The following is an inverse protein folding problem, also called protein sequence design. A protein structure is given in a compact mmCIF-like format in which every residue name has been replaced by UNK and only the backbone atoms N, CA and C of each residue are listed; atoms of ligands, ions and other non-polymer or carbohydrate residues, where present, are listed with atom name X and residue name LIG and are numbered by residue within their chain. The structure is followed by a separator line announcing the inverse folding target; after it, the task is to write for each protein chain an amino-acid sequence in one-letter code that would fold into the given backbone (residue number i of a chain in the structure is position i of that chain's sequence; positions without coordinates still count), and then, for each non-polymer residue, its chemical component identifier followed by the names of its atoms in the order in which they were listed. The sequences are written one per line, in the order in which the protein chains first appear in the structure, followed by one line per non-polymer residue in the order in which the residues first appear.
data_IF_587929152178
#
_entry.id   IF_587929152178
#
_cell.length_a   1.000
_cell.length_b   1.000
_cell.length_c   1.000
_cell.angle_alpha   90.00
_cell.angle_beta   90.00
_cell.angle_gamma   90.00
#
_symmetry.space_group_name_H-M   'P 1'
#
loop_
_entity.id
_entity.type
_entity.pdbx_description
1 polymer ?
#
# COMPACT_ATOMS: atom_id res chain seq x y z
N UNK A 1 7.25 -9.74 -31.04
CA UNK A 1 8.23 -10.65 -31.09
C UNK A 1 7.48 -11.38 -29.96
N UNK A 2 7.16 -13.04 -29.38
CA UNK A 2 6.99 -13.52 -28.46
C UNK A 2 8.28 -13.57 -27.56
N UNK A 3 8.10 -12.56 -27.05
CA UNK A 3 8.84 -13.09 -25.74
C UNK A 3 9.24 -14.12 -24.75
N UNK A 4 10.62 -14.88 -24.88
CA UNK A 4 10.38 -16.34 -24.49
C UNK A 4 10.57 -15.56 -22.85
N UNK A 5 10.07 -16.70 -22.07
CA UNK A 5 10.12 -16.47 -20.78
C UNK A 5 11.50 -17.29 -20.17
N UNK A 6 12.33 -16.11 -19.62
CA UNK A 6 13.33 -16.85 -19.21
C UNK A 6 13.60 -18.00 -18.41
N UNK A 7 14.72 -19.19 -18.72
CA UNK A 7 14.57 -20.17 -18.26
C UNK A 7 14.97 -20.51 -16.92
N UNK A 8 15.87 -19.56 -16.53
CA UNK A 8 16.74 -19.25 -15.16
C UNK A 8 16.31 -17.87 -14.76
N UNK A 9 15.83 -17.64 -13.51
CA UNK A 9 16.05 -16.13 -12.42
C UNK A 9 17.28 -16.26 -12.14
N UNK A 10 18.39 -15.40 -12.60
CA UNK A 10 19.71 -15.74 -11.75
C UNK A 10 20.36 -14.40 -11.73
N UNK A 11 19.49 -13.37 -11.37
CA UNK A 11 20.65 -12.17 -11.29
C UNK A 11 20.34 -11.52 -10.25
N UNK A 12 21.00 -11.79 -9.39
CA UNK A 12 20.92 -11.63 -7.32
C UNK A 12 20.63 -9.57 -7.50
N UNK A 13 21.16 -9.19 -8.31
CA UNK A 13 21.12 -7.63 -8.77
C UNK A 13 19.33 -7.41 -8.53
N UNK A 14 18.98 -8.29 -9.63
CA UNK A 14 17.74 -8.11 -10.01
C UNK A 14 16.33 -8.44 -8.55
N UNK A 15 17.02 -9.37 -7.59
CA UNK A 15 16.31 -10.18 -6.25
C UNK A 15 15.96 -8.52 -5.58
N UNK A 16 17.54 -8.29 -5.44
CA UNK A 16 17.97 -7.07 -4.56
C UNK A 16 16.96 -5.80 -4.67
N UNK A 17 17.21 -5.83 -5.82
CA UNK A 17 16.31 -4.35 -6.65
C UNK A 17 14.49 -4.73 -6.42
N UNK A 18 14.22 -5.70 -6.71
CA UNK A 18 12.71 -6.20 -6.37
C UNK A 18 12.54 -5.77 -4.82
N UNK A 19 13.43 -6.43 -3.88
CA UNK A 19 13.48 -6.43 -2.41
C UNK A 19 12.93 -4.96 -2.16
N UNK A 20 14.08 -4.10 -2.17
CA UNK A 20 14.32 -2.76 -2.50
C UNK A 20 13.01 -1.94 -2.17
N UNK A 21 12.16 -2.37 -3.62
CA UNK A 21 11.24 -1.75 -4.31
C UNK A 21 10.17 -2.11 -3.13
N UNK A 22 9.77 -3.45 -2.77
CA UNK A 22 8.97 -3.89 -1.97
C UNK A 22 9.17 -3.40 -0.34
N UNK A 23 10.80 -3.26 0.06
CA UNK A 23 10.57 -2.22 1.24
C UNK A 23 10.36 -1.19 1.45
N UNK A 24 10.35 -0.29 0.32
CA UNK A 24 10.06 1.29 0.22
C UNK A 24 8.50 1.18 0.16
N UNK A 25 7.89 0.22 -0.77
CA UNK A 25 6.02 0.27 -0.31
C UNK A 25 6.15 -0.13 0.75
N UNK A 26 6.77 -1.32 1.56
CA UNK A 26 5.68 -1.58 3.11
C UNK A 26 6.40 -0.34 4.07
N UNK A 27 7.22 0.27 3.64
CA UNK A 27 7.40 1.57 4.54
C UNK A 27 6.47 2.45 3.79
N UNK A 28 6.29 2.79 2.95
CA UNK A 28 5.22 3.60 2.56
C UNK A 28 3.90 3.41 3.34
N UNK A 29 2.96 1.91 3.67
CA UNK A 29 1.74 1.86 3.81
C UNK A 29 1.89 1.88 5.33
N UNK A 30 3.54 1.31 5.67
CA UNK A 30 2.76 1.22 7.55
C UNK A 30 2.67 2.75 7.75
N UNK A 31 3.39 3.65 7.26
CA UNK A 31 3.38 5.25 8.10
C UNK A 31 2.37 5.84 7.34
N UNK A 32 2.02 5.48 6.34
CA UNK A 32 -0.03 5.93 6.11
C UNK A 32 -1.03 5.32 6.94
N UNK A 33 -0.76 3.67 7.05
CA UNK A 33 -1.78 3.54 8.34
C UNK A 33 -1.34 4.00 9.77
N UNK A 34 -0.26 3.97 9.89
CA UNK A 34 -0.04 5.30 11.01
C UNK A 34 -0.55 6.67 11.52
N UNK A 35 -0.13 7.00 10.41
CA UNK A 35 -1.08 8.64 9.91
C UNK A 35 -2.85 8.40 10.23
N UNK A 36 -3.36 7.49 9.29
CA UNK A 36 -5.06 7.10 9.77
C UNK A 36 -4.88 6.54 11.17
N UNK A 37 -4.34 5.87 11.93
CA UNK A 37 -4.77 5.61 13.51
C UNK A 37 -3.96 7.29 14.20
N UNK A 38 -3.14 8.07 13.99
CA UNK A 38 -3.32 9.19 14.43
C UNK A 38 -4.40 10.50 14.16
N UNK A 39 -5.09 9.89 13.44
CA UNK A 39 -6.13 10.93 12.66
C UNK A 39 -7.52 10.65 13.59
N UNK A 40 -7.54 9.42 14.56
CA UNK A 40 -8.72 9.04 15.15
C UNK A 40 -8.30 10.06 16.61
N UNK A 41 -7.00 10.03 17.08
CA UNK A 41 -6.78 10.68 18.48
C UNK A 41 -6.80 11.91 18.09
N UNK A 42 -6.68 12.71 16.99
CA UNK A 42 -6.94 14.00 17.11
C UNK A 42 -8.11 14.82 17.02
N UNK A 43 -9.03 13.14 16.84
CA UNK A 43 -10.35 13.94 16.44
C UNK A 43 -10.82 13.99 17.99
N UNK A 44 -10.42 12.77 18.52
CA UNK A 44 -10.91 12.36 19.85
C UNK A 44 -10.30 13.62 20.79
N UNK A 45 -9.35 14.29 21.02
CA UNK A 45 -8.44 15.19 21.62
C UNK A 45 -9.06 16.91 21.40
N UNK A 46 -9.74 16.61 20.31
CA UNK A 46 -10.11 18.36 19.31
C UNK A 46 -9.09 18.58 18.87
N UNK A 47 -7.65 18.54 18.08
CA UNK A 47 -6.85 18.90 18.04
C UNK A 47 -6.90 19.12 16.13
N UNK A 48 -7.61 20.00 16.05
CA UNK A 48 -8.36 20.00 14.73
C UNK A 48 -7.28 20.66 13.36
N UNK A 49 -6.22 21.93 14.00
CA UNK A 49 -4.91 22.52 13.30
C UNK A 49 -3.97 21.15 12.65
N UNK A 50 -3.95 20.29 14.29
CA UNK A 50 -2.90 18.86 13.61
C UNK A 50 -3.17 18.21 13.13
N UNK A 51 -4.36 17.99 12.84
CA UNK A 51 -4.97 16.91 12.33
C UNK A 51 -5.30 17.64 10.80
N UNK A 52 -5.42 18.83 10.02
CA UNK A 52 -5.10 19.33 8.97
C UNK A 52 -4.08 19.22 8.73
N UNK A 53 -3.10 19.54 9.35
CA UNK A 53 -1.78 19.68 9.12
C UNK A 53 -1.32 17.94 8.67
N UNK A 54 -1.35 17.09 9.84
CA UNK A 54 -0.94 15.68 8.95
C UNK A 54 -1.48 15.14 8.03
N UNK A 55 -2.98 15.50 7.53
CA UNK A 55 -3.76 15.20 6.52
C UNK A 55 -2.93 16.08 5.09
N UNK A 56 -2.23 16.88 5.18
CA UNK A 56 -1.82 17.72 4.02
C UNK A 56 -0.29 17.00 3.74
N UNK A 57 0.30 17.02 5.24
CA UNK A 57 1.80 16.15 4.86
C UNK A 57 1.58 14.72 4.05
N UNK A 58 0.62 13.92 4.58
CA UNK A 58 -0.01 12.65 3.83
C UNK A 58 0.04 12.39 2.21
N UNK A 59 -0.08 13.49 1.87
CA UNK A 59 -0.47 13.78 0.23
C UNK A 59 0.64 13.26 -0.48
N UNK A 60 1.70 14.47 0.11
CA UNK A 60 2.98 14.19 -0.02
C UNK A 60 4.15 12.64 0.26
N UNK A 61 3.00 11.89 1.02
CA UNK A 61 3.96 11.01 0.99
C UNK A 61 4.55 9.29 0.46
N UNK A 62 3.21 9.47 -0.58
CA UNK A 62 3.40 8.77 -2.02
C UNK A 62 5.03 9.19 -2.45
N UNK A 63 5.08 10.26 -3.16
CA UNK A 63 6.10 10.66 -4.19
C UNK A 63 7.60 10.63 -3.25
N UNK A 64 7.17 11.31 -1.69
CA UNK A 64 8.49 10.71 -0.79
C UNK A 64 8.93 9.68 -0.82
N UNK A 65 8.74 8.68 -0.61
CA UNK A 65 8.71 7.62 -0.16
C UNK A 65 9.31 6.75 -1.85
N UNK A 66 8.43 6.98 -2.70
CA UNK A 66 9.53 6.59 -4.03
C UNK A 66 10.54 7.30 -4.69
N UNK A 67 10.63 8.62 -4.36
CA UNK A 67 12.04 9.19 -4.34
C UNK A 67 12.68 8.73 -3.23
N UNK A 68 12.90 8.37 -2.24
CA UNK A 68 13.98 7.39 -1.34
C UNK A 68 14.06 6.19 -1.85
N UNK A 69 13.48 5.63 -2.56
CA UNK A 69 13.26 4.20 -2.70
C UNK A 69 14.29 4.26 -4.15
N UNK A 70 14.09 5.14 -5.13
CA UNK A 70 14.78 5.85 -6.42
C UNK A 70 16.22 6.08 -5.90
N UNK A 71 16.38 6.85 -4.99
CA UNK A 71 17.88 7.27 -4.61
C UNK A 71 18.10 6.09 -3.76
N UNK A 72 17.83 4.95 -2.99
CA UNK A 72 18.55 4.00 -2.27
C UNK A 72 19.78 3.21 -4.07
N UNK A 73 18.13 3.26 -5.16
CA UNK A 73 18.65 2.66 -6.02
C UNK A 73 19.97 2.92 -6.84
N UNK A 74 19.65 4.13 -7.30
CA UNK A 74 20.79 5.06 -7.76
C UNK A 74 21.97 5.26 -6.74
N UNK A 75 21.85 5.15 -5.31
CA UNK A 75 22.98 4.93 -4.45
C UNK A 75 23.74 3.78 -4.18
N UNK A 76 23.15 2.31 -4.94
CA UNK A 76 23.53 1.14 -4.73
C UNK A 76 23.98 0.36 -6.04
N UNK A 77 23.80 1.03 -7.09
CA UNK A 77 23.83 0.90 -8.70
C UNK A 77 23.81 1.65 -9.52
N UNK A 78 24.79 0.95 -10.69
CA UNK A 78 24.95 1.90 -11.90
C UNK A 78 24.19 2.03 -12.63
N UNK A 79 24.07 2.77 -13.75
CA UNK A 79 22.83 3.19 -14.81
C UNK A 79 22.76 1.52 -15.56
N UNK A 80 24.40 0.49 -16.09
CA UNK A 80 24.60 -0.23 -16.99
C UNK A 80 24.04 -1.76 -16.11
N UNK A 81 24.51 -1.20 -14.48
CA UNK A 81 23.79 -2.98 -13.79
C UNK A 81 22.48 -2.96 -13.94
N UNK A 82 21.77 -1.73 -14.04
CA UNK A 82 19.99 -2.13 -14.14
C UNK A 82 19.91 -2.01 -16.04
N UNK A 83 20.42 -2.96 -16.28
CA UNK A 83 19.91 -2.66 -17.65
C UNK A 83 18.63 -3.72 -17.89
N UNK A 84 17.72 -3.55 -19.76
CA UNK A 84 16.46 -3.61 -19.67
C UNK A 84 16.27 -5.17 -19.36
N UNK A 85 17.08 -6.46 -19.47
CA UNK A 85 17.54 -7.83 -19.05
C UNK A 85 17.23 -7.71 -17.38
N UNK A 86 18.15 -7.08 -16.94
CA UNK A 86 17.95 -7.28 -15.55
C UNK A 86 16.45 -6.54 -14.69
N UNK A 87 15.73 -5.82 -15.41
CA UNK A 87 14.93 -5.69 -14.92
C UNK A 87 13.52 -6.00 -15.38
N UNK A 88 13.28 -6.87 -16.40
CA UNK A 88 12.81 -7.98 -16.76
C UNK A 88 12.63 -9.42 -15.49
N UNK A 89 13.71 -9.58 -15.05
CA UNK A 89 13.90 -10.36 -13.91
C UNK A 89 13.69 -9.54 -13.05
N UNK A 90 13.88 -8.30 -12.17
CA UNK A 90 13.25 -7.74 -11.47
C UNK A 90 11.92 -7.69 -11.55
N UNK A 91 11.13 -7.49 -12.33
CA UNK A 91 9.41 -7.37 -12.48
C UNK A 91 8.97 -8.86 -11.78
N UNK A 92 9.95 -9.92 -12.64
CA UNK A 92 9.72 -11.49 -11.91
C UNK A 92 9.75 -11.99 -11.20
N UNK A 93 10.78 -11.04 -10.26
CA UNK A 93 11.25 -11.23 -8.70
C UNK A 93 10.19 -10.57 -8.11
N UNK A 94 9.53 -9.43 -8.62
CA UNK A 94 8.56 -8.94 -7.82
C UNK A 94 7.16 -9.61 -7.96
N UNK A 95 6.88 -10.16 -8.67
CA UNK A 95 5.64 -11.07 -8.82
C UNK A 95 5.62 -12.15 -8.13
N UNK A 96 6.69 -12.96 -7.63
CA UNK A 96 7.15 -14.20 -6.72
C UNK A 96 6.99 -13.58 -5.80
N UNK A 97 7.30 -12.28 -5.32
CA UNK A 97 7.43 -11.60 -3.51
C UNK A 97 6.01 -11.20 -3.26
N UNK A 98 4.81 -10.46 -4.15
CA UNK A 98 3.86 -10.34 -3.87
C UNK A 98 2.51 -11.58 -3.74
N UNK A 99 3.11 -12.82 -3.92
CA UNK A 99 2.18 -14.14 -3.98
C UNK A 99 1.42 -14.13 -2.81
N UNK A 100 1.71 -13.62 -1.67
CA UNK A 100 1.23 -13.89 0.00
C UNK A 100 1.22 -12.23 0.18
N UNK A 101 1.50 -11.31 -0.14
CA UNK A 101 1.35 -9.98 -0.41
C UNK A 101 -0.19 -9.54 -0.29
N UNK A 102 -0.83 -8.72 0.88
CA UNK A 102 -1.74 -8.58 1.19
C UNK A 102 -2.71 -7.07 0.22
N UNK A 103 -1.72 -6.59 -0.09
CA UNK A 103 -1.66 -4.94 -1.21
C UNK A 103 -1.10 -5.66 -2.12
N UNK A 104 -1.37 -6.29 -3.09
CA UNK A 104 -0.37 -6.70 -4.37
C UNK A 104 -1.18 -5.30 -5.19
N UNK A 105 -1.72 -5.22 -5.46
CA UNK A 105 -1.92 -3.66 -6.44
C UNK A 105 -1.44 -2.44 -6.12
N UNK A 106 -1.55 -2.16 -4.99
CA UNK A 106 -0.71 -1.01 -4.81
C UNK A 106 0.65 -1.24 -4.99
N UNK A 107 1.56 -2.38 -4.61
CA UNK A 107 2.71 -2.36 -4.33
C UNK A 107 3.20 -2.48 -5.72
N UNK A 108 2.02 -2.89 -6.53
CA UNK A 108 2.46 -2.81 -8.50
C UNK A 108 2.52 -1.24 -8.82
N UNK A 109 2.09 -0.81 -8.14
CA UNK A 109 1.63 0.71 -8.85
C UNK A 109 2.52 1.28 -7.99
N UNK A 110 3.50 1.17 -6.90
CA UNK A 110 4.65 1.48 -5.78
C UNK A 110 5.99 1.73 -7.47
N UNK A 111 5.83 -0.30 -7.35
CA UNK A 111 6.71 -0.64 -8.54
C UNK A 111 7.10 0.64 -9.90
N UNK A 112 5.64 0.31 -10.50
CA UNK A 112 5.18 1.57 -11.70
C UNK A 112 6.24 2.72 -11.33
N UNK A 113 5.83 3.20 -10.51
CA UNK A 113 6.25 4.72 -10.19
C UNK A 113 7.85 4.71 -10.24
N UNK A 114 8.36 3.56 -9.49
CA UNK A 114 9.47 3.71 -9.23
C UNK A 114 10.31 3.38 -10.58
N UNK A 115 10.31 2.67 -11.34
CA UNK A 115 10.59 2.15 -12.74
C UNK A 115 10.44 3.35 -13.73
N UNK A 116 9.20 4.26 -13.47
CA UNK A 116 9.46 5.28 -14.55
C UNK A 116 9.70 6.67 -14.20
N UNK A 117 10.63 6.75 -13.20
CA UNK A 117 11.75 7.28 -12.07
C UNK A 117 13.19 7.04 -13.24
N UNK A 118 13.22 5.74 -12.55
CA UNK A 118 14.58 5.62 -12.92
C UNK A 118 14.70 4.86 -13.99
N UNK A 119 14.16 4.62 -15.33
CA UNK A 119 13.78 4.31 -16.88
C UNK A 119 14.06 5.74 -17.49
N UNK A 120 13.90 6.85 -17.18
CA UNK A 120 13.91 8.13 -17.83
C UNK A 120 12.75 7.87 -18.97
N UNK A 121 11.90 8.34 -18.96
CA UNK A 121 10.87 8.24 -20.03
C UNK A 121 10.63 7.99 -21.67
N UNK A 122 11.87 7.07 -21.62
CA UNK A 122 11.65 6.51 -23.16
C UNK A 122 11.47 5.08 -23.05
N UNK A 123 11.19 4.98 -21.95
CA UNK A 123 11.19 3.55 -21.73
C UNK A 123 9.25 3.08 -21.17
N UNK A 124 8.47 3.45 -22.09
CA UNK A 124 7.10 2.89 -21.83
C UNK A 124 6.84 1.66 -22.62
N UNK A 125 7.53 0.85 -22.47
CA UNK A 125 7.40 -0.76 -23.20
C UNK A 125 6.79 -2.02 -21.81
N UNK A 126 5.56 -1.85 -22.16
CA UNK A 126 4.64 -3.09 -21.51
C UNK A 126 5.28 -4.11 -20.93
N UNK A 127 6.47 -4.33 -20.91
CA UNK A 127 7.67 -5.53 -20.40
C UNK A 127 8.12 -5.13 -18.85
N UNK A 128 7.72 -3.89 -18.93
CA UNK A 128 9.25 -3.45 -17.63
C UNK A 128 7.62 -3.13 -16.41
N UNK A 129 6.56 -2.69 -16.89
CA UNK A 129 5.56 -2.04 -16.02
C UNK A 129 4.52 -3.13 -15.87
N UNK A 130 3.38 -3.25 -14.54
CA UNK A 130 2.09 -3.63 -14.13
C UNK A 130 1.48 -2.93 -15.46
N UNK A 131 0.64 -2.96 -16.34
CA UNK A 131 -0.08 -2.84 -17.10
C UNK A 131 -1.69 -3.08 -16.57
N UNK A 132 -1.32 -4.27 -16.14
CA UNK A 132 -2.43 -5.48 -15.36
C UNK A 132 -1.86 -5.89 -14.34
N UNK A 133 -3.16 -5.85 -13.25
CA UNK A 133 -2.67 -6.71 -12.14
C UNK A 133 -2.35 -8.38 -12.47
N UNK A 134 -1.09 -8.58 -11.84
CA UNK A 134 0.26 -9.98 -12.08
C UNK A 134 -0.89 -10.72 -10.92
N UNK A 135 -1.42 -10.03 -9.66
CA UNK A 135 -1.45 -11.16 -8.41
C UNK A 135 -3.47 -10.93 -8.51
N UNK A 136 -3.92 -12.30 -8.65
CA UNK A 136 -5.87 -11.82 -8.29
C UNK A 136 -5.67 -11.55 -6.50
N UNK A 137 -6.67 -10.61 -6.44
CA UNK A 137 -7.32 -10.34 -5.19
C UNK A 137 -8.48 -10.88 -4.98
N UNK A 138 -8.90 -11.91 -5.42
CA UNK A 138 -9.76 -13.22 -5.08
C UNK A 138 -9.49 -14.10 -4.21
N UNK A 139 -8.34 -14.00 -3.67
CA UNK A 139 -8.41 -15.20 -3.05
C UNK A 139 -7.38 -15.30 -1.97
N UNK A 140 -7.36 -13.51 -1.32
CA UNK A 140 -6.52 -13.05 -0.12
C UNK A 140 -7.49 -13.13 0.74
N UNK A 141 -7.03 -14.25 1.55
CA UNK A 141 -7.13 -14.85 2.57
C UNK A 141 -6.83 -13.61 3.77
N UNK A 142 -8.47 -12.97 4.86
CA UNK A 142 -7.69 -12.42 5.68
C UNK A 142 -7.61 -13.14 6.87
N UNK A 143 -6.12 -12.86 7.36
CA UNK A 143 -5.73 -13.72 8.62
C UNK A 143 -6.42 -12.91 9.87
N UNK A 144 -6.69 -11.62 9.99
CA UNK A 144 -7.19 -11.08 10.76
C UNK A 144 -8.49 -11.28 11.47
N UNK A 145 -8.40 -11.47 13.06
CA UNK A 145 -9.55 -11.91 13.93
C UNK A 145 -10.60 -10.76 13.67
N UNK A 146 -10.53 -9.50 13.20
CA UNK A 146 -11.84 -8.66 13.65
C UNK A 146 -12.03 -8.21 11.78
N UNK A 147 -13.45 -8.68 11.59
CA UNK A 147 -13.92 -7.86 10.06
C UNK A 147 -14.02 -6.64 9.58
N UNK A 148 -13.76 -6.63 8.80
CA UNK A 148 -13.75 -4.87 8.37
C UNK A 148 -15.08 -4.89 8.16
N UNK A 149 -16.00 -5.13 8.90
CA UNK A 149 -17.34 -4.60 8.92
C UNK A 149 -18.28 -5.75 9.85
N UNK A 150 -19.26 -5.18 9.97
CA UNK A 150 -19.85 -5.41 11.46
C UNK A 150 -21.42 -5.86 10.42
N UNK A 151 -22.07 -6.97 11.32
CA UNK A 151 -23.46 -6.96 10.75
C UNK A 151 -24.32 -7.06 11.62
N UNK A 152 -25.67 -5.91 11.99
CA UNK A 152 -27.09 -5.88 12.57
C UNK A 152 -27.82 -6.09 12.35
N UNK A 153 -28.64 -6.41 13.11
CA UNK A 153 -29.56 -7.54 13.07
C UNK A 153 -31.08 -6.31 13.91
N UNK A 154 -31.52 -5.46 13.49
CA UNK A 154 -32.91 -4.53 13.72
C UNK A 154 -33.91 -5.43 13.96
N UNK A 155 -34.88 -6.23 13.59
CA UNK A 155 -35.71 -6.73 13.05
C UNK A 155 -35.62 -8.03 14.71
N UNK A 156 -34.31 -8.11 15.07
CA UNK A 156 -34.60 -9.35 16.27
C UNK A 156 -33.72 -8.32 17.40
N UNK A 157 -32.76 -7.51 17.45
CA UNK A 157 -32.37 -6.99 18.97
C UNK A 157 -33.36 -5.24 18.77
N UNK A 158 -34.28 -5.10 17.62
CA UNK A 158 -34.71 -3.63 18.54
C UNK A 158 -34.07 -2.58 17.60
N UNK A 159 -34.35 -1.75 17.03
CA UNK A 159 -33.98 -0.60 15.78
C UNK A 159 -33.32 0.24 17.19
N UNK A 160 -33.88 0.81 18.22
CA UNK A 160 -33.15 1.50 18.97
C UNK A 160 -31.41 1.29 19.53
N UNK A 161 -31.89 -0.03 19.86
CA UNK A 161 -30.89 -0.32 20.81
C UNK A 161 -29.65 -0.85 19.18
N UNK A 162 -29.97 -1.35 18.31
CA UNK A 162 -29.14 -1.55 17.14
C UNK A 162 -28.38 -0.25 16.79
N UNK A 163 -29.26 1.01 16.53
CA UNK A 163 -28.51 2.34 16.20
C UNK A 163 -27.38 2.90 17.66
N UNK A 164 -27.67 2.52 18.76
CA UNK A 164 -26.95 3.04 19.87
C UNK A 164 -25.25 1.80 19.76
N UNK A 165 -25.52 0.69 19.41
CA UNK A 165 -24.42 -0.35 19.32
C UNK A 165 -23.45 0.05 18.44
N UNK A 166 -23.96 0.37 17.07
CA UNK A 166 -23.66 1.58 15.97
C UNK A 166 -22.42 1.92 15.90
N UNK A 167 -23.37 3.08 16.59
CA UNK A 167 -22.55 4.00 17.60
C UNK A 167 -21.50 4.11 18.42
N UNK A 168 -21.70 2.97 19.36
CA UNK A 168 -21.05 2.64 20.64
C UNK A 168 -19.50 2.05 19.60
N UNK A 169 -19.95 1.28 18.73
CA UNK A 169 -18.61 0.01 18.25
C UNK A 169 -17.72 1.15 17.99
N UNK A 170 -17.30 2.43 17.76
CA UNK A 170 -16.66 2.86 17.07
C UNK A 170 -15.67 3.37 18.28
N UNK A 171 -16.03 2.61 19.68
CA UNK A 171 -15.18 3.04 20.86
C UNK A 171 -14.41 4.47 20.73
N UNK A 172 -14.80 5.46 20.53
CA UNK A 172 -14.59 6.96 20.59
C UNK A 172 -14.37 7.06 21.99
N UNK A 173 -13.48 7.84 22.51
CA UNK A 173 -12.77 7.81 24.27
C UNK A 173 -13.50 9.50 24.58
N UNK A 174 -14.13 9.92 23.40
CA UNK A 174 -14.84 11.31 24.05
C UNK A 174 -16.56 10.75 24.56
N UNK A 175 -17.01 11.16 25.83
CA UNK A 175 -18.43 11.19 25.66
C UNK A 175 -19.66 11.87 24.52
N UNK A 176 -20.20 11.56 24.52
CA UNK A 176 -21.44 11.82 23.73
C UNK A 176 -22.02 12.92 24.78
N UNK A 177 -22.50 14.07 23.76
CA UNK A 177 -23.47 14.89 24.45
C UNK A 177 -24.76 14.43 25.11
N UNK A 178 -25.33 13.62 23.84
CA UNK A 178 -27.00 13.26 24.49
C UNK A 178 -26.99 12.01 23.51
N UNK A 179 -26.41 10.69 23.53
CA UNK A 179 -26.77 9.72 22.82
C UNK A 179 -28.16 9.21 22.94
N UNK A 180 -28.72 9.33 23.89
CA UNK A 180 -30.13 9.30 23.96
C UNK A 180 -31.25 9.66 22.90
N UNK A 181 -30.86 10.85 22.68
CA UNK A 181 -31.65 12.24 21.71
C UNK A 181 -31.02 11.99 20.36
N UNK A 182 -29.82 11.63 20.06
CA UNK A 182 -29.53 12.23 18.98
C UNK A 182 -29.51 10.35 18.32
#
# INVERSE_FOLDING_TARGET
MQQAFPKILSSQIAFDTARTILDGFDKHYRLFRQACETAKRHFENGEWAEAQTEARERIGFYDKRVAECVKILEDEYDEEDLSDEVWREVKLHYIGLLTDHKQPELAETFFNSVCCKMLHREYYHNDFIFVRPAISTEYIENAEPVPAYRVYYPDTDGLRYTLKRIVTNFQLQRKFADLERD
#
